data_IF_780966813895
#
_entry.id   IF_780966813895
#
_cell.length_a   1.000
_cell.length_b   1.000
_cell.length_c   1.000
_cell.angle_alpha   90.00
_cell.angle_beta   90.00
_cell.angle_gamma   90.00
#
_symmetry.space_group_name_H-M   'P 1'
#
loop_
_entity.id
_entity.type
_entity.pdbx_description
1 polymer ?
#
# COMPACT_ATOMS: atom_id res chain seq x y z
N UNK A 1 -8.57 -24.00 -10.72
CA UNK A 1 -9.43 -23.08 -10.95
C UNK A 1 -8.70 -21.66 -10.41
N UNK A 2 -8.48 -21.05 -11.77
CA UNK A 2 -7.95 -19.63 -11.60
C UNK A 2 -9.41 -18.61 -11.47
N UNK A 3 -9.64 -18.11 -10.13
CA UNK A 3 -10.58 -17.49 -10.03
C UNK A 3 -9.84 -15.58 -10.37
N UNK A 4 -10.13 -15.73 -11.61
CA UNK A 4 -9.96 -13.82 -12.38
C UNK A 4 -10.64 -12.95 -11.18
N UNK A 5 -10.17 -12.74 -10.23
CA UNK A 5 -10.65 -12.04 -9.41
C UNK A 5 -10.46 -10.48 -9.97
N UNK A 6 -11.53 -9.55 -10.15
CA UNK A 6 -11.66 -8.37 -10.86
C UNK A 6 -11.09 -7.33 -10.06
N UNK A 7 -10.53 -6.17 -10.46
CA UNK A 7 -10.14 -4.88 -10.04
C UNK A 7 -10.72 -4.42 -8.67
N UNK A 8 -11.86 -4.54 -8.98
CA UNK A 8 -12.83 -4.47 -7.80
C UNK A 8 -12.65 -4.93 -6.86
N UNK A 9 -13.08 -6.24 -6.86
CA UNK A 9 -12.78 -7.30 -5.87
C UNK A 9 -11.84 -7.34 -5.09
N UNK A 10 -10.32 -7.07 -5.72
CA UNK A 10 -8.63 -6.95 -4.96
C UNK A 10 -8.82 -6.17 -4.00
N UNK A 11 -9.32 -4.96 -4.51
CA UNK A 11 -9.15 -3.51 -4.07
C UNK A 11 -10.03 -3.71 -2.99
N UNK A 12 -11.76 -3.97 -2.49
CA UNK A 12 -12.47 -4.36 -1.59
C UNK A 12 -11.84 -5.79 -0.62
N UNK A 13 -11.04 -6.30 -0.82
CA UNK A 13 -10.35 -7.53 -0.38
C UNK A 13 -9.50 -6.70 0.68
N UNK A 14 -8.31 -6.22 0.09
CA UNK A 14 -7.28 -4.92 0.68
C UNK A 14 -7.94 -4.50 1.64
N UNK A 15 -9.52 -3.25 1.35
CA UNK A 15 -9.94 -2.64 2.27
C UNK A 15 -10.42 -3.90 3.30
N UNK A 16 -11.26 -4.68 3.37
CA UNK A 16 -11.58 -5.59 4.34
C UNK A 16 -10.58 -6.14 5.57
N UNK A 17 -9.34 -6.16 4.48
CA UNK A 17 -8.11 -6.82 5.01
C UNK A 17 -7.58 -5.57 6.02
N UNK A 18 -7.48 -4.59 5.67
CA UNK A 18 -6.33 -3.35 6.20
C UNK A 18 -7.59 -2.51 7.59
N UNK A 19 -9.41 -2.50 7.44
CA UNK A 19 -10.09 -2.35 7.74
C UNK A 19 -10.29 -3.13 9.27
N UNK A 20 -10.03 -4.19 9.23
CA UNK A 20 -10.47 -5.19 10.36
C UNK A 20 -8.70 -5.24 11.31
N UNK A 21 -7.83 -4.75 10.87
CA UNK A 21 -6.73 -5.16 11.63
C UNK A 21 -6.86 -4.11 12.85
N UNK A 22 -6.87 -4.77 14.14
CA UNK A 22 -6.89 -3.77 15.47
C UNK A 22 -5.94 -3.08 15.84
N UNK A 23 -4.69 -3.92 15.48
CA UNK A 23 -3.18 -3.37 15.82
C UNK A 23 -2.63 -2.17 15.10
N UNK A 24 -3.42 -1.65 13.95
CA UNK A 24 -2.79 -0.60 13.25
C UNK A 24 -4.15 0.83 13.73
N UNK A 25 -2.93 1.77 13.87
CA UNK A 25 -3.70 3.16 14.12
C UNK A 25 -4.64 3.60 12.57
N UNK A 26 -5.22 4.72 12.94
CA UNK A 26 -6.02 4.80 11.89
C UNK A 26 -5.70 5.74 10.64
N UNK A 27 -4.14 6.74 11.22
CA UNK A 27 -3.64 6.90 10.29
C UNK A 27 -3.22 6.08 9.06
N UNK A 28 -2.42 5.17 10.03
CA UNK A 28 -1.68 4.26 9.04
C UNK A 28 -2.61 3.37 7.88
N UNK A 29 -3.99 3.24 8.27
CA UNK A 29 -4.96 2.14 7.92
C UNK A 29 -4.82 3.34 6.71
N UNK A 30 -4.99 4.21 7.01
CA UNK A 30 -6.02 5.31 5.64
C UNK A 30 -4.46 5.37 4.76
N UNK A 31 -2.81 5.58 5.14
CA UNK A 31 -2.04 5.31 4.63
C UNK A 31 -2.08 3.97 3.41
N UNK A 32 -1.85 2.61 3.78
CA UNK A 32 -1.96 1.53 3.39
C UNK A 32 -3.30 1.66 1.92
N UNK A 33 -4.43 1.82 2.68
CA UNK A 33 -5.45 2.22 1.81
C UNK A 33 -5.32 2.78 0.61
N UNK A 34 -4.90 4.11 1.38
CA UNK A 34 -4.36 4.86 -0.16
C UNK A 34 -3.61 4.34 -1.59
N UNK A 35 -2.29 3.82 -1.02
CA UNK A 35 -1.34 2.76 -1.40
C UNK A 35 -2.41 2.23 -2.23
N UNK A 36 -2.86 0.58 -1.41
CA UNK A 36 -3.97 0.04 -2.29
C UNK A 36 -5.12 0.49 -3.52
N UNK A 37 -4.98 1.73 -3.11
CA UNK A 37 -5.98 1.90 -4.30
C UNK A 37 -5.21 3.02 -5.52
N UNK A 38 -4.11 3.15 -5.49
CA UNK A 38 -3.32 3.80 -6.19
C UNK A 38 -2.34 2.67 -6.84
N UNK A 39 -2.51 1.33 -5.99
CA UNK A 39 -1.80 0.26 -6.96
C UNK A 39 -2.46 -0.44 -8.13
N UNK A 40 -1.77 -0.25 -9.19
CA UNK A 40 -1.78 -1.16 -10.85
C UNK A 40 -2.88 -2.56 -10.19
N UNK A 41 -4.17 -2.24 -10.39
CA UNK A 41 -4.48 -4.27 -9.86
C UNK A 41 -3.89 -5.08 -10.87
N UNK A 42 -3.53 -5.05 -11.40
CA UNK A 42 -2.70 -6.63 -12.56
C UNK A 42 -1.72 -6.43 -11.98
N UNK A 43 -0.65 -5.70 -12.01
CA UNK A 43 0.51 -5.71 -11.41
C UNK A 43 0.77 -5.46 -10.33
N UNK A 44 0.12 -5.10 -9.15
CA UNK A 44 0.67 -4.65 -7.90
C UNK A 44 1.40 -3.91 -7.38
N UNK A 45 2.43 -2.88 -8.64
CA UNK A 45 3.40 -2.41 -8.30
C UNK A 45 2.61 -1.05 -8.41
N UNK A 46 2.80 -0.03 -7.13
CA UNK A 46 1.77 0.46 -6.53
C UNK A 46 2.97 2.61 -6.72
N UNK A 47 4.43 1.91 -6.78
CA UNK A 47 5.22 3.00 -6.49
C UNK A 47 4.87 4.29 -6.63
N UNK A 48 4.40 4.29 -5.46
CA UNK A 48 3.81 5.70 -4.61
C UNK A 48 4.70 6.35 -4.02
N UNK A 49 4.98 7.96 -4.60
CA UNK A 49 5.34 8.59 -3.38
C UNK A 49 4.92 9.32 -2.34
N UNK A 50 5.71 9.37 -1.54
CA UNK A 50 5.29 10.46 -0.10
C UNK A 50 4.38 11.21 -0.41
N UNK A 51 4.64 12.18 -1.70
CA UNK A 51 3.53 13.25 -2.16
C UNK A 51 2.13 12.85 -2.07
N UNK A 52 2.09 11.98 -2.72
CA UNK A 52 0.37 11.17 -3.22
C UNK A 52 -0.24 10.59 -2.06
N UNK A 53 0.24 9.93 -1.06
CA UNK A 53 -0.08 9.48 0.34
C UNK A 53 -1.02 10.46 1.05
N UNK A 54 0.12 11.48 0.94
CA UNK A 54 -0.36 13.17 1.61
C UNK A 54 -1.30 13.60 1.17
N UNK A 55 -1.40 13.54 -0.38
CA UNK A 55 -2.44 14.18 -0.71
C UNK A 55 -4.05 13.76 -0.81
N UNK A 56 -3.91 12.31 -1.34
CA UNK A 56 -4.98 11.31 -1.36
C UNK A 56 -5.20 10.97 0.28
N UNK A 57 -4.36 10.88 0.83
CA UNK A 57 -5.12 10.68 2.63
C UNK A 57 -4.91 11.73 3.52
N UNK A 58 -4.96 12.87 3.01
CA UNK A 58 -5.16 14.11 4.05
C UNK A 58 -4.78 14.39 5.21
N UNK A 59 -3.68 13.56 5.20
CA UNK A 59 -2.56 13.84 6.53
C UNK A 59 -1.13 14.79 6.00
N UNK A 60 -0.92 15.13 7.47
CA UNK A 60 0.25 15.39 7.83
C UNK A 60 1.17 14.87 6.81
N UNK A 61 2.45 15.51 6.17
CA UNK A 61 3.76 14.67 5.82
C UNK A 61 4.44 14.45 7.04
N UNK A 62 4.42 15.04 8.48
CA UNK A 62 5.14 14.63 9.20
C UNK A 62 4.63 13.44 9.30
N UNK A 63 3.03 13.43 9.74
CA UNK A 63 2.36 11.49 10.48
C UNK A 63 3.04 10.64 9.32
N UNK A 64 3.10 11.06 8.14
CA UNK A 64 3.07 10.11 6.94
C UNK A 64 4.63 9.36 7.13
N UNK A 65 5.69 10.37 7.47
CA UNK A 65 7.38 10.11 7.01
C UNK A 65 7.19 9.78 8.80
N UNK A 66 6.70 9.65 9.59
CA UNK A 66 6.73 8.82 10.65
C UNK A 66 6.43 7.98 11.02
N UNK A 67 5.13 7.41 10.36
CA UNK A 67 4.10 6.01 10.20
C UNK A 67 5.29 5.20 9.05
N UNK A 68 5.29 5.59 7.97
CA UNK A 68 6.21 5.08 6.77
C UNK A 68 6.94 3.53 7.37
N UNK A 69 8.20 3.86 8.30
CA UNK A 69 8.89 3.27 8.95
C UNK A 69 8.55 2.18 9.44
N UNK A 70 7.63 2.37 10.55
CA UNK A 70 6.87 1.22 11.32
C UNK A 70 5.69 0.68 10.26
N UNK A 71 5.70 0.91 9.18
CA UNK A 71 4.57 0.12 8.09
C UNK A 71 5.88 -0.77 7.62
N UNK A 72 6.99 -0.38 7.32
CA UNK A 72 8.02 -0.93 6.51
C UNK A 72 8.60 -1.51 7.59
N UNK A 73 8.69 -1.84 8.89
CA UNK A 73 9.75 -2.50 9.59
C UNK A 73 8.79 -3.72 9.64
N UNK A 74 6.98 -3.70 9.67
CA UNK A 74 6.16 -4.63 9.95
C UNK A 74 5.62 -5.51 9.07
N UNK A 75 6.28 -5.04 7.72
CA UNK A 75 6.00 -5.00 6.44
C UNK A 75 4.77 -5.30 6.09
N UNK A 76 4.04 -3.95 6.09
CA UNK A 76 2.76 -3.83 5.35
C UNK A 76 3.25 -2.82 4.29
N UNK A 77 4.21 -2.57 4.13
CA UNK A 77 5.08 -1.31 2.73
C UNK A 77 6.15 -1.57 2.07
N UNK A 78 7.11 -2.57 1.47
CA UNK A 78 7.91 -2.35 0.78
C UNK A 78 8.69 -0.53 0.02
N UNK A 79 9.50 -0.52 1.05
CA UNK A 79 10.51 0.83 -0.01
C UNK A 79 11.28 0.79 -0.86
N UNK A 80 10.98 1.16 -2.13
CA UNK A 80 11.91 1.23 -3.33
C UNK A 80 12.91 2.95 -3.64
N UNK A 81 13.94 2.21 -3.57
CA UNK A 81 14.58 3.79 -4.22
C UNK A 81 15.25 3.61 -5.55
N UNK A 82 14.42 4.74 -6.46
CA UNK A 82 14.45 4.78 -7.80
C UNK A 82 15.74 5.55 -7.93
N UNK A 83 16.99 5.28 -8.59
CA UNK A 83 17.85 6.10 -8.71
C UNK A 83 17.55 6.93 -9.73
N UNK A 84 17.71 8.23 -9.55
CA UNK A 84 17.20 9.67 -10.80
C UNK A 84 18.49 9.90 -11.59
N UNK A 85 18.45 9.84 -13.10
CA UNK A 85 19.11 9.29 -13.90
C UNK A 85 19.74 10.70 -14.31
N UNK A 86 19.44 11.65 -13.85
CA UNK A 86 19.79 13.01 -14.36
C UNK A 86 20.79 13.95 -12.78
N UNK A 87 21.39 13.39 -12.03
CA UNK A 87 22.11 13.99 -10.58
C UNK A 87 20.72 14.46 -9.37
N UNK A 88 19.60 14.65 -9.73
CA UNK A 88 18.46 14.82 -8.77
C UNK A 88 18.47 13.69 -7.63
N UNK A 89 18.31 13.83 -6.61
CA UNK A 89 18.36 12.73 -5.33
C UNK A 89 17.38 11.81 -6.14
N UNK A 90 17.76 10.34 -5.13
CA UNK A 90 16.88 9.43 -5.56
C UNK A 90 15.46 9.37 -4.90
N UNK A 91 14.53 9.02 -5.94
CA UNK A 91 13.12 9.02 -5.21
C UNK A 91 12.68 8.05 -4.73
N UNK A 92 12.04 8.34 -3.29
CA UNK A 92 11.82 7.25 -3.06
C UNK A 92 10.42 6.60 -3.05
N UNK A 93 9.82 5.53 -3.45
CA UNK A 93 8.15 4.84 -4.14
C UNK A 93 7.60 4.02 -2.76
N UNK A 94 7.08 3.71 -2.18
CA UNK A 94 6.23 2.57 -1.93
C UNK A 94 5.28 1.50 -2.54
N UNK A 95 5.14 0.78 -2.08
CA UNK A 95 4.43 -0.95 -2.24
C UNK A 95 3.79 -1.29 -1.24
N UNK A 96 2.33 -1.78 -1.45
CA UNK A 96 2.00 -2.52 -0.46
C UNK A 96 2.78 -4.10 -0.71
N UNK A 97 3.01 -4.85 0.69
CA UNK A 97 3.96 -5.93 0.46
C UNK A 97 2.80 -6.92 -0.14
N UNK A 98 4.24 -8.56 -1.11
CA UNK A 98 3.55 -9.21 -1.43
C UNK A 98 2.44 -10.30 -0.21
N UNK A 99 2.99 -10.40 0.78
CA UNK A 99 2.37 -10.98 2.23
C UNK A 99 1.00 -10.56 2.16
N UNK A 100 0.85 -9.17 2.31
CA UNK A 100 -0.54 -8.44 2.51
C UNK A 100 -1.38 -8.74 1.58
N UNK A 101 -1.10 -8.64 0.41
CA UNK A 101 -1.76 -8.61 -1.57
C UNK A 101 -2.31 -10.38 -1.04
N UNK A 102 -1.17 -11.17 -0.53
CA UNK A 102 -1.54 -12.39 -0.93
C UNK A 102 -2.55 -13.08 0.03
N UNK A 103 -2.88 -12.33 1.40
CA UNK A 103 -3.99 -12.22 2.54
C UNK A 103 -5.08 -12.16 1.72
N UNK A 104 -5.20 -10.76 1.22
CA UNK A 104 -6.43 -9.87 0.56
C UNK A 104 -6.67 -10.59 -0.54
N UNK A 105 -6.05 -11.74 -1.05
CA UNK A 105 -6.43 -12.40 -2.11
C UNK A 105 -7.02 -13.97 -2.05
N UNK A 106 -6.44 -14.44 -1.07
CA UNK A 106 -7.02 -15.64 -0.35
C UNK A 106 -7.73 -15.17 0.09
N UNK A 107 -8.25 -14.04 0.96
CA UNK A 107 -9.39 -14.04 1.76
C UNK A 107 -10.72 -13.41 0.49
N UNK A 108 -10.31 -12.93 -0.71
CA UNK A 108 -11.31 -13.08 -1.55
C UNK A 108 -11.50 -13.79 -2.60
N UNK A 109 -10.77 -15.12 -2.59
CA UNK A 109 -10.76 -15.84 -3.40
C UNK A 109 -11.28 -16.99 -2.80
N UNK A 110 -10.46 -17.32 -1.56
CA UNK A 110 -11.06 -18.63 -0.51
C UNK A 110 -12.06 -18.25 0.35
N UNK A 111 -12.57 -19.24 0.59
CA UNK A 111 -11.71 -20.74 0.66
C UNK A 111 -11.07 -21.89 -0.25
#
# INVERSE_FOLDING_TARGET
MTSNLSPAQIRLALWDTISRDLTLPAQSKIILLVIANLTEPRSFKARIPISLIVVHGGLQESDVSRLLPTLEANRWVEKMLVPSSSGSPPVTLYNLTPPLIRTALRRAGNC
#
